data_IF_926354802077
#
_entry.id   IF_926354802077
#
_cell.length_a   1.000
_cell.length_b   1.000
_cell.length_c   1.000
_cell.angle_alpha   90.00
_cell.angle_beta   90.00
_cell.angle_gamma   90.00
#
_symmetry.space_group_name_H-M   'P 1'
#
loop_
_entity.id
_entity.type
_entity.pdbx_description
1 polymer ?
#
# COMPACT_ATOMS: atom_id res chain seq x y z
N UNK A 1 -30.39 -17.00 17.54
CA UNK A 1 -31.65 -16.44 15.64
C UNK A 1 -31.90 -17.70 14.69
N UNK A 2 -33.43 -18.05 15.40
CA UNK A 2 -33.93 -19.17 14.77
C UNK A 2 -33.41 -18.94 13.13
N UNK A 3 -32.84 -20.13 12.88
CA UNK A 3 -32.62 -20.48 11.35
C UNK A 3 -33.53 -20.37 10.18
N UNK A 4 -34.92 -20.61 10.70
CA UNK A 4 -36.16 -20.94 10.35
C UNK A 4 -36.49 -19.80 9.40
N UNK A 5 -36.23 -18.48 9.15
CA UNK A 5 -36.81 -17.27 8.89
C UNK A 5 -35.96 -16.54 7.72
N UNK A 6 -34.66 -17.64 7.24
CA UNK A 6 -34.01 -17.11 5.61
C UNK A 6 -35.17 -17.27 5.03
N UNK A 7 -35.82 -15.63 4.25
CA UNK A 7 -36.14 -15.89 2.82
C UNK A 7 -35.70 -16.78 2.14
N UNK A 8 -36.02 -18.26 1.36
CA UNK A 8 -35.97 -18.40 0.32
C UNK A 8 -35.54 -17.98 -0.79
N UNK A 9 -36.05 -16.08 -1.36
CA UNK A 9 -35.80 -15.66 -2.59
C UNK A 9 -34.41 -14.95 -2.23
N UNK A 10 -34.34 -14.81 -1.21
CA UNK A 10 -32.75 -14.08 -0.78
C UNK A 10 -31.41 -15.00 -1.13
N UNK A 11 -31.84 -16.60 -0.34
CA UNK A 11 -30.92 -17.61 -0.93
C UNK A 11 -30.72 -17.81 -2.39
N UNK A 12 -32.11 -17.53 -3.30
CA UNK A 12 -31.68 -18.10 -4.68
C UNK A 12 -31.14 -17.06 -5.31
N UNK A 13 -31.51 -15.59 -4.74
CA UNK A 13 -30.71 -14.47 -5.42
C UNK A 13 -29.16 -14.58 -5.22
N UNK A 14 -28.80 -14.90 -3.72
CA UNK A 14 -27.44 -15.09 -3.55
C UNK A 14 -26.45 -16.31 -4.09
N UNK A 15 -27.33 -17.37 -4.43
CA UNK A 15 -26.97 -18.50 -5.18
C UNK A 15 -26.97 -18.28 -6.69
N UNK A 16 -27.78 -17.24 -7.52
CA UNK A 16 -27.62 -16.54 -8.17
C UNK A 16 -26.26 -15.62 -8.88
N UNK A 17 -26.18 -14.89 -7.58
CA UNK A 17 -25.11 -14.09 -7.59
C UNK A 17 -24.08 -14.80 -7.73
N UNK A 18 -23.62 -16.06 -6.96
CA UNK A 18 -22.50 -16.93 -7.05
C UNK A 18 -21.91 -17.41 -8.13
N UNK A 19 -23.26 -17.96 -8.91
CA UNK A 19 -23.09 -18.39 -10.35
C UNK A 19 -22.86 -18.10 -11.27
N UNK A 20 -23.55 -16.79 -11.28
CA UNK A 20 -22.51 -15.18 -12.25
C UNK A 20 -21.14 -15.01 -12.01
N UNK A 21 -20.85 -15.47 -10.87
CA UNK A 21 -19.52 -14.71 -10.61
C UNK A 21 -18.37 -15.71 -11.22
N UNK A 22 -18.52 -17.03 -10.63
CA UNK A 22 -18.13 -18.18 -11.32
C UNK A 22 -18.09 -18.20 -13.20
N UNK A 23 -19.35 -18.03 -13.92
CA UNK A 23 -18.76 -18.09 -15.02
C UNK A 23 -18.32 -16.19 -15.55
N UNK A 24 -18.31 -15.47 -15.10
CA UNK A 24 -17.62 -14.51 -15.00
C UNK A 24 -16.02 -14.57 -15.01
N UNK A 25 -15.56 -15.21 -13.97
CA UNK A 25 -13.75 -15.45 -13.33
C UNK A 25 -13.68 -16.79 -14.58
N UNK A 26 -14.62 -18.12 -15.41
CA UNK A 26 -14.14 -19.10 -16.16
C UNK A 26 -14.02 -18.54 -17.79
N UNK A 27 -14.81 -17.01 -17.60
CA UNK A 27 -14.88 -16.74 -19.20
C UNK A 27 -13.26 -15.68 -19.28
N UNK A 28 -13.15 -15.52 -18.23
CA UNK A 28 -11.74 -13.90 -18.01
C UNK A 28 -10.56 -14.90 -18.17
N UNK A 29 -10.41 -16.36 -17.48
CA UNK A 29 -9.71 -17.33 -17.62
C UNK A 29 -9.55 -18.21 -19.35
N UNK A 30 -10.21 -18.33 -20.25
CA UNK A 30 -10.65 -18.66 -21.32
C UNK A 30 -10.64 -18.16 -22.67
N UNK A 31 -10.83 -16.64 -23.06
CA UNK A 31 -11.08 -16.26 -24.20
C UNK A 31 -9.23 -15.56 -24.18
N UNK A 32 -8.02 -15.98 -23.88
CA UNK A 32 -6.62 -16.40 -24.37
C UNK A 32 -6.12 -17.60 -25.27
N UNK A 33 -7.33 -17.56 -26.25
CA UNK A 33 -7.01 -18.35 -27.77
C UNK A 33 -6.97 -17.30 -29.11
N UNK A 34 -5.30 -17.01 -29.48
CA UNK A 34 -4.93 -16.44 -30.01
C UNK A 34 -5.39 -17.63 -31.82
N UNK A 35 -5.98 -16.59 -33.20
CA UNK A 35 -5.50 -17.05 -34.35
C UNK A 35 -4.06 -16.30 -34.94
N UNK A 36 -3.04 -17.69 -35.67
CA UNK A 36 -1.52 -17.40 -36.22
C UNK A 36 -2.34 -16.30 -37.18
N UNK A 37 -0.86 -15.30 -37.39
CA UNK A 37 -0.19 -15.16 -38.54
C UNK A 37 -1.05 -15.19 -40.30
N UNK A 38 -1.36 -14.38 -40.35
CA UNK A 38 -1.01 -14.23 -42.01
C UNK A 38 0.53 -13.12 -42.57
N UNK A 39 0.79 -13.96 -43.22
CA UNK A 39 1.60 -13.22 -43.94
C UNK A 39 1.28 -12.72 -45.16
N UNK A 40 1.77 -11.27 -45.31
CA UNK A 40 1.71 -10.70 -47.26
C UNK A 40 3.18 -9.88 -47.16
N UNK A 41 4.07 -10.07 -48.42
CA UNK A 41 4.70 -9.73 -48.95
C UNK A 41 4.73 -8.78 -50.14
N UNK A 42 5.33 -7.87 -49.94
CA UNK A 42 5.51 -7.01 -51.24
C UNK A 42 4.44 -6.36 -52.42
N UNK A 43 4.93 -5.19 -52.68
CA UNK A 43 4.82 -4.53 -53.91
C UNK A 43 3.04 -3.49 -54.20
N UNK A 44 2.92 -2.39 -53.98
CA UNK A 44 3.59 -1.47 -55.46
C UNK A 44 3.38 0.24 -54.98
N UNK A 45 3.88 0.66 -55.81
CA UNK A 45 4.12 1.67 -56.01
C UNK A 45 3.11 3.04 -56.25
N UNK A 46 2.94 4.07 -56.35
CA UNK A 46 3.24 5.22 -56.85
C UNK A 46 2.91 6.52 -55.44
N UNK A 47 3.57 7.57 -55.48
CA UNK A 47 3.35 9.24 -55.82
C UNK A 47 2.30 9.47 -55.31
N UNK A 48 2.25 10.57 -54.55
CA UNK A 48 2.33 11.82 -54.58
C UNK A 48 3.60 13.05 -54.30
N UNK A 49 4.18 13.42 -54.86
CA UNK A 49 5.02 14.50 -54.21
C UNK A 49 4.16 15.62 -54.28
N UNK A 50 4.43 16.44 -52.91
CA UNK A 50 4.52 17.82 -52.71
C UNK A 50 5.55 18.42 -51.45
N UNK A 51 6.30 18.84 -52.52
CA UNK A 51 7.55 19.89 -52.14
C UNK A 51 6.71 21.53 -51.33
N UNK A 52 7.42 21.39 -49.95
CA UNK A 52 7.83 22.69 -49.64
C UNK A 52 9.08 22.72 -49.04
N UNK A 53 9.73 23.71 -49.51
CA UNK A 53 11.14 24.11 -49.07
C UNK A 53 11.45 24.88 -47.60
N UNK A 54 12.47 24.17 -46.98
CA UNK A 54 12.68 25.09 -45.65
C UNK A 54 14.53 23.85 -45.47
N UNK A 55 15.25 24.86 -45.19
CA UNK A 55 16.37 25.00 -44.77
C UNK A 55 16.79 23.76 -43.51
N UNK A 56 17.31 22.74 -43.43
CA UNK A 56 18.10 22.44 -42.00
C UNK A 56 18.76 23.38 -41.19
N UNK A 57 17.98 23.97 -39.93
CA UNK A 57 18.45 24.55 -38.91
C UNK A 57 19.10 23.63 -38.17
N UNK A 58 20.70 24.63 -38.83
CA UNK A 58 22.16 24.28 -37.47
C UNK A 58 21.60 24.38 -36.62
N UNK A 59 20.82 23.35 -35.16
CA UNK A 59 21.26 24.29 -33.61
C UNK A 59 22.57 24.00 -33.58
N UNK A 60 23.49 24.94 -33.14
CA UNK A 60 24.10 25.10 -32.62
C UNK A 60 24.38 24.30 -31.11
N UNK A 61 25.11 23.17 -30.82
CA UNK A 61 25.46 22.68 -29.65
C UNK A 61 26.31 23.64 -28.29
N UNK A 62 26.18 24.77 -28.23
CA UNK A 62 27.08 25.33 -27.17
C UNK A 62 25.61 26.20 -26.18
N UNK A 63 24.69 25.90 -25.19
CA UNK A 63 24.53 26.54 -24.60
C UNK A 63 23.07 25.71 -23.78
N UNK A 64 23.95 24.19 -22.57
CA UNK A 64 22.61 23.74 -22.16
C UNK A 64 22.87 24.03 -20.84
N UNK A 65 22.15 25.47 -20.34
CA UNK A 65 22.22 25.20 -18.93
C UNK A 65 21.58 23.71 -18.39
N UNK A 66 22.83 23.55 -17.34
CA UNK A 66 22.52 22.77 -16.30
C UNK A 66 21.61 23.12 -15.12
N UNK A 67 20.30 23.51 -15.73
CA UNK A 67 18.95 23.22 -14.64
C UNK A 67 18.55 21.75 -15.28
N UNK A 68 18.25 21.10 -13.75
CA UNK A 68 17.63 19.55 -13.70
C UNK A 68 16.41 19.78 -14.80
N UNK A 69 16.91 18.97 -16.18
CA UNK A 69 15.60 19.09 -17.36
C UNK A 69 14.35 18.24 -16.58
N UNK A 70 13.37 19.37 -16.49
CA UNK A 70 12.55 18.65 -16.32
C UNK A 70 11.34 17.63 -17.31
N UNK A 71 11.00 16.51 -17.21
CA UNK A 71 10.55 15.89 -18.40
C UNK A 71 8.92 16.05 -18.64
N UNK A 72 8.32 16.31 -19.11
CA UNK A 72 6.86 16.12 -18.99
C UNK A 72 6.25 15.41 -20.22
N UNK A 73 5.03 14.28 -19.32
CA UNK A 73 4.86 13.05 -20.18
C UNK A 73 3.05 12.97 -20.22
N UNK A 74 2.81 12.62 -21.55
CA UNK A 74 1.80 12.95 -21.96
C UNK A 74 1.05 11.74 -22.15
N UNK A 75 -0.28 11.32 -22.57
CA UNK A 75 -0.66 10.07 -22.52
C UNK A 75 -0.15 9.43 -24.43
N UNK A 76 0.11 8.02 -24.11
CA UNK A 76 0.75 7.85 -25.34
C UNK A 76 3.02 7.12 -25.27
N UNK A 77 2.97 8.42 -24.37
CA UNK A 77 4.52 8.37 -24.31
C UNK A 77 4.50 7.17 -23.20
N UNK A 78 5.94 7.42 -22.96
CA UNK A 78 6.51 6.25 -21.93
C UNK A 78 7.61 7.24 -20.70
N UNK A 79 6.76 6.63 -19.70
CA UNK A 79 7.49 7.44 -18.11
C UNK A 79 8.58 6.35 -18.31
N UNK A 80 9.10 5.30 -18.27
CA UNK A 80 10.14 4.84 -18.56
C UNK A 80 11.35 5.40 -19.53
N UNK A 81 11.03 6.06 -20.09
CA UNK A 81 11.92 6.64 -21.29
C UNK A 81 12.36 7.72 -20.46
N UNK A 82 11.43 8.39 -19.74
CA UNK A 82 11.36 9.92 -19.15
C UNK A 82 12.65 9.82 -17.95
N UNK A 83 12.05 8.51 -17.05
CA UNK A 83 13.09 8.08 -16.22
C UNK A 83 14.37 7.86 -16.57
N UNK A 84 14.60 6.76 -17.80
CA UNK A 84 16.13 6.96 -17.82
C UNK A 84 17.12 8.05 -18.17
N UNK A 85 15.84 9.33 -19.38
CA UNK A 85 16.92 10.43 -19.75
C UNK A 85 17.08 11.59 -18.88
N UNK A 86 16.32 11.61 -17.71
CA UNK A 86 16.06 13.15 -16.88
C UNK A 86 17.47 12.73 -15.95
N UNK A 87 18.18 14.05 -16.36
CA UNK A 87 19.28 13.61 -15.18
C UNK A 87 18.97 13.04 -13.62
N UNK A 88 19.66 12.55 -12.82
CA UNK A 88 19.57 12.48 -11.35
C UNK A 88 19.99 14.08 -10.67
N UNK A 89 18.69 13.95 -9.83
CA UNK A 89 17.88 14.71 -9.31
C UNK A 89 17.07 16.25 -9.93
N UNK A 90 16.45 15.51 -10.68
CA UNK A 90 15.63 16.03 -12.21
C UNK A 90 14.54 15.62 -11.76
N UNK A 91 13.11 16.17 -12.57
CA UNK A 91 11.41 15.50 -12.21
C UNK A 91 11.04 15.62 -13.33
N UNK A 92 10.54 14.37 -13.56
CA UNK A 92 9.43 13.66 -14.47
C UNK A 92 7.94 13.98 -13.63
N UNK A 93 7.62 15.15 -14.89
CA UNK A 93 6.13 15.22 -14.15
C UNK A 93 5.03 14.62 -15.35
N UNK A 94 4.34 13.88 -14.97
CA UNK A 94 3.45 12.51 -15.86
C UNK A 94 1.92 13.17 -15.84
N UNK A 95 1.20 13.78 -17.01
CA UNK A 95 -0.06 14.37 -17.14
C UNK A 95 -1.21 13.37 -17.03
N UNK A 96 -2.22 13.17 -16.40
CA UNK A 96 -3.41 12.43 -16.23
C UNK A 96 -3.36 11.53 -17.21
N UNK A 97 -3.72 10.45 -17.47
CA UNK A 97 -4.13 9.42 -18.67
C UNK A 97 -3.39 7.86 -17.93
N UNK A 98 -3.92 6.69 -18.86
CA UNK A 98 -3.55 5.44 -18.43
C UNK A 98 -1.83 5.26 -19.21
N UNK A 99 -0.87 5.09 -18.33
CA UNK A 99 0.11 3.80 -18.47
C UNK A 99 0.50 2.94 -18.65
N UNK A 100 0.60 2.13 -19.29
CA UNK A 100 1.06 0.49 -18.87
C UNK A 100 2.38 0.12 -19.35
N UNK A 101 3.20 0.05 -17.92
CA UNK A 101 4.40 0.21 -17.66
C UNK A 101 4.72 -0.65 -16.60
N UNK A 102 5.82 -1.10 -16.27
CA UNK A 102 6.76 -1.31 -15.05
C UNK A 102 7.83 -0.53 -14.68
N UNK A 103 8.11 -0.10 -13.85
CA UNK A 103 8.91 1.29 -13.88
C UNK A 103 10.11 0.99 -13.25
N UNK A 104 11.46 1.36 -13.57
CA UNK A 104 12.56 1.26 -12.45
C UNK A 104 13.54 2.32 -12.38
N UNK A 105 13.59 2.35 -10.89
CA UNK A 105 13.96 3.65 -10.08
C UNK A 105 14.82 3.94 -9.53
N UNK A 106 16.25 3.56 -10.43
CA UNK A 106 17.24 3.43 -10.74
C UNK A 106 18.73 4.99 -10.05
N UNK A 107 17.98 5.76 -10.03
CA UNK A 107 19.09 7.45 -9.61
C UNK A 107 17.76 7.83 -9.17
N UNK A 108 18.37 8.91 -8.18
CA UNK A 108 17.52 10.23 -7.49
C UNK A 108 16.98 10.88 -8.61
N UNK A 109 15.59 10.66 -8.32
CA UNK A 109 14.76 11.59 -9.35
C UNK A 109 13.73 11.76 -8.55
N UNK A 110 12.66 12.35 -8.73
CA UNK A 110 11.07 13.10 -8.33
C UNK A 110 9.97 12.46 -9.78
N UNK A 111 8.89 11.81 -9.44
CA UNK A 111 8.28 11.44 -10.60
C UNK A 111 6.50 11.74 -9.64
N UNK A 112 6.40 12.85 -10.82
CA UNK A 112 5.35 12.92 -10.33
C UNK A 112 3.85 13.40 -10.96
N UNK A 113 2.94 13.26 -10.96
CA UNK A 113 1.68 13.34 -11.32
C UNK A 113 1.62 14.87 -11.20
N UNK A 114 0.93 15.69 -12.23
CA UNK A 114 0.86 17.24 -12.82
C UNK A 114 -0.33 17.51 -12.36
N UNK A 115 -1.42 16.61 -11.47
CA UNK A 115 -2.48 16.78 -10.75
C UNK A 115 -2.37 16.45 -9.47
N UNK A 116 -1.50 16.85 -8.94
CA UNK A 116 -1.81 16.13 -7.61
C UNK A 116 -2.90 16.72 -6.55
N UNK A 117 -3.57 15.85 -6.34
CA UNK A 117 -4.95 16.14 -5.42
C UNK A 117 -6.31 16.26 -6.21
N UNK A 118 -6.26 16.17 -7.54
CA UNK A 118 -6.97 16.27 -8.47
C UNK A 118 -8.08 15.21 -8.77
N UNK A 119 -9.15 15.60 -9.54
CA UNK A 119 -9.68 14.36 -9.87
C UNK A 119 -9.59 13.71 -11.45
N UNK A 120 -8.38 14.10 -11.74
CA UNK A 120 -7.67 13.04 -12.97
C UNK A 120 -6.75 12.88 -12.10
N UNK A 121 -6.28 11.66 -11.72
CA UNK A 121 -4.70 10.93 -11.86
C UNK A 121 -3.97 10.43 -12.99
N UNK A 122 -2.73 10.46 -13.09
CA UNK A 122 -1.88 9.50 -13.79
C UNK A 122 -2.27 8.37 -13.06
N UNK A 123 -2.55 7.53 -14.31
CA UNK A 123 -2.44 5.74 -13.90
C UNK A 123 -1.51 5.19 -14.46
N UNK A 124 -1.00 4.41 -13.79
CA UNK A 124 0.35 3.85 -13.90
C UNK A 124 -0.41 2.27 -13.47
N UNK A 125 -0.34 1.49 -14.69
CA UNK A 125 -0.82 0.41 -14.31
C UNK A 125 0.69 -1.12 -14.87
N UNK A 126 0.22 -2.03 -14.39
CA UNK A 126 1.61 -2.83 -14.27
C UNK A 126 1.37 -3.48 -15.67
N UNK A 127 1.99 -3.63 -16.57
CA UNK A 127 1.75 -3.96 -18.11
C UNK A 127 2.15 -5.55 -17.45
N UNK A 128 3.01 -6.00 -16.79
CA UNK A 128 3.27 -7.26 -16.09
C UNK A 128 3.32 -7.20 -14.97
N UNK A 129 1.82 -8.19 -14.63
CA UNK A 129 1.46 -8.51 -13.50
C UNK A 129 2.45 -8.95 -12.01
N UNK A 130 3.36 -9.68 -12.37
CA UNK A 130 4.34 -10.17 -11.59
C UNK A 130 5.35 -10.00 -11.02
N UNK A 131 5.47 -8.19 -11.44
CA UNK A 131 6.71 -7.12 -11.53
C UNK A 131 5.50 -6.01 -10.63
N UNK A 132 6.55 -5.66 -9.90
CA UNK A 132 6.05 -4.49 -8.95
C UNK A 132 5.83 -3.06 -10.18
N UNK A 133 4.82 -2.56 -9.59
CA UNK A 133 4.62 -0.92 -10.62
C UNK A 133 5.91 -0.06 -10.59
N UNK A 134 6.13 0.12 -9.38
CA UNK A 134 7.83 0.80 -9.19
C UNK A 134 8.45 0.30 -8.83
N UNK A 135 9.91 -0.02 -9.07
CA UNK A 135 11.21 -0.84 -8.61
C UNK A 135 11.62 0.06 -8.07
N UNK A 136 12.16 0.28 -7.34
CA UNK A 136 12.98 1.56 -6.62
C UNK A 136 14.12 1.19 -5.76
N UNK A 137 15.58 1.27 -6.30
CA UNK A 137 16.60 1.78 -5.47
C UNK A 137 17.24 1.95 -5.36
N UNK A 138 16.79 3.64 -6.04
CA UNK A 138 17.91 4.52 -5.64
C UNK A 138 17.53 5.41 -4.39
N UNK A 139 18.35 6.48 -3.73
CA UNK A 139 18.13 7.09 -2.58
C UNK A 139 17.23 8.15 -3.24
N UNK A 140 16.81 8.60 -2.15
CA UNK A 140 16.37 10.16 -2.44
C UNK A 140 15.16 10.09 -3.74
N UNK A 141 13.85 8.90 -3.82
CA UNK A 141 13.25 9.21 -4.97
C UNK A 141 12.09 9.64 -4.60
N UNK A 142 11.45 10.55 -5.05
CA UNK A 142 10.12 10.58 -4.70
C UNK A 142 8.90 10.25 -5.81
N UNK A 143 8.03 10.17 -5.21
CA UNK A 143 6.79 9.37 -6.11
C UNK A 143 5.59 9.98 -5.22
N UNK A 144 4.94 10.85 -6.31
CA UNK A 144 3.80 11.47 -5.72
C UNK A 144 2.51 11.51 -6.51
N UNK A 145 1.64 11.63 -6.16
CA UNK A 145 0.11 11.71 -6.80
C UNK A 145 -0.93 11.10 -8.21
N UNK A 146 0.19 9.69 -8.06
CA UNK A 146 -0.68 8.66 -9.10
C UNK A 146 -1.73 7.68 -8.81
N UNK A 147 -2.26 6.83 -9.10
CA UNK A 147 -3.55 5.92 -9.32
C UNK A 147 -2.38 4.86 -9.88
N UNK A 148 -2.11 3.56 -8.59
CA UNK A 148 -0.65 2.76 -8.92
C UNK A 148 -1.82 1.39 -8.93
N UNK A 149 -1.62 0.45 -9.99
CA UNK A 149 -2.80 -0.55 -9.67
C UNK A 149 -1.76 -1.72 -10.32
N UNK A 150 -2.82 -2.86 -10.30
CA UNK A 150 -2.43 -4.28 -10.99
C UNK A 150 -1.33 -5.38 -11.17
N UNK A 151 -0.58 -4.83 -10.05
CA UNK A 151 0.93 -5.49 -9.72
C UNK A 151 0.60 -7.01 -8.91
N UNK A 152 -0.51 -8.22 -9.26
CA UNK A 152 -0.75 -9.55 -8.61
C UNK A 152 -0.09 -9.94 -7.72
N UNK A 153 1.46 -10.47 -8.21
CA UNK A 153 2.39 -11.10 -7.27
C UNK A 153 3.43 -10.19 -6.59
N UNK A 154 3.58 -9.12 -6.97
CA UNK A 154 4.51 -8.11 -6.22
C UNK A 154 3.81 -6.55 -6.05
N UNK A 155 4.53 -5.49 -5.48
CA UNK A 155 4.29 -4.17 -5.17
C UNK A 155 3.57 -3.27 -5.88
N UNK A 156 3.16 -2.75 -5.67
CA UNK A 156 2.78 -1.16 -5.82
C UNK A 156 3.91 0.12 -6.10
N UNK A 157 4.87 -0.23 -5.31
CA UNK A 157 5.82 0.50 -5.52
C UNK A 157 6.47 -0.55 -4.20
N UNK A 158 7.57 -0.99 -4.99
CA UNK A 158 8.84 -1.68 -3.98
C UNK A 158 10.25 -0.73 -3.85
N UNK A 159 10.70 -0.59 -3.02
CA UNK A 159 11.42 0.41 -2.25
C UNK A 159 12.59 -0.02 -1.17
N UNK A 160 13.78 -0.06 -1.85
CA UNK A 160 15.16 -0.62 -1.03
C UNK A 160 15.74 0.84 -1.18
N UNK A 161 15.70 1.70 -1.40
CA UNK A 161 16.31 3.00 -1.25
C UNK A 161 16.35 3.69 -0.04
N UNK A 162 17.35 4.73 0.06
CA UNK A 162 17.06 5.46 1.72
C UNK A 162 16.63 6.93 1.14
N UNK A 163 15.85 8.05 2.25
CA UNK A 163 15.35 9.21 2.28
C UNK A 163 14.05 9.55 1.09
N UNK A 164 13.72 8.56 0.53
CA UNK A 164 12.45 8.47 -0.41
C UNK A 164 11.24 9.62 0.66
N UNK A 165 10.00 9.57 -0.70
CA UNK A 165 8.84 10.30 -0.36
C UNK A 165 7.46 9.53 -1.29
N UNK A 166 7.12 8.86 -0.34
CA UNK A 166 5.83 8.58 -1.15
C UNK A 166 4.39 8.74 -0.55
N UNK A 167 4.52 10.26 -1.32
CA UNK A 167 2.94 10.69 -1.18
C UNK A 167 1.63 11.45 -2.04
N UNK A 168 0.71 11.21 -1.19
CA UNK A 168 -0.72 11.39 -2.17
C UNK A 168 -0.74 10.42 -3.32
N UNK A 169 -0.40 9.09 -3.50
CA UNK A 169 -0.70 7.97 -3.90
C UNK A 169 -1.81 7.66 -3.58
N UNK A 170 -2.26 6.81 -4.77
CA UNK A 170 -3.93 5.90 -4.33
C UNK A 170 -2.94 4.59 -4.89
N UNK A 171 -2.78 3.73 -4.38
CA UNK A 171 -2.62 2.15 -4.30
C UNK A 171 -3.59 1.21 -3.97
N UNK A 172 -4.00 0.34 -5.37
CA UNK A 172 -5.18 -0.39 -4.97
C UNK A 172 -5.14 -1.72 -5.92
N UNK A 173 -5.49 -3.17 -6.05
CA UNK A 173 -5.63 -4.10 -6.40
C UNK A 173 -4.03 -4.32 -6.97
N UNK A 174 -3.16 -4.38 -5.64
CA UNK A 174 -1.28 -5.15 -5.82
C UNK A 174 -1.10 -5.96 -4.90
N UNK A 175 -0.42 -7.16 -4.57
CA UNK A 175 -0.24 -7.67 -3.89
C UNK A 175 0.37 -6.92 -2.38
N UNK A 176 1.58 -5.90 -3.01
CA UNK A 176 1.65 -5.11 -1.82
C UNK A 176 1.15 -3.62 -2.18
N UNK A 177 0.43 -2.77 -1.27
CA UNK A 177 0.19 -1.48 -2.37
C UNK A 177 1.65 -0.92 -1.83
N UNK A 178 2.57 -0.61 -0.74
CA UNK A 178 3.76 -0.43 -0.87
C UNK A 178 4.72 -1.39 0.10
N UNK A 179 5.88 -1.54 -0.37
CA UNK A 179 6.74 -2.36 0.17
C UNK A 179 8.61 -1.95 0.27
N UNK A 180 8.50 -1.59 1.49
CA UNK A 180 9.96 -1.35 2.02
C UNK A 180 10.87 -2.66 2.38
N UNK A 181 11.97 -2.45 1.96
CA UNK A 181 12.71 -3.83 1.91
C UNK A 181 14.05 -3.02 2.17
N UNK A 182 14.83 -3.58 3.54
CA UNK A 182 16.06 -3.05 3.84
C UNK A 182 16.24 -1.11 3.20
N UNK A 183 15.05 -0.90 3.73
CA UNK A 183 15.22 0.78 3.59
C UNK A 183 15.20 1.31 4.79
N UNK A 184 15.40 2.68 5.29
CA UNK A 184 15.42 3.46 6.01
C UNK A 184 15.33 5.32 5.67
N UNK A 185 14.82 5.72 6.69
CA UNK A 185 14.26 7.25 6.73
C UNK A 185 13.68 7.48 5.61
N UNK A 186 13.00 6.46 5.27
CA UNK A 186 11.53 7.19 4.07
C UNK A 186 10.28 7.70 4.91
N UNK A 187 9.77 8.42 3.91
CA UNK A 187 8.47 9.29 4.28
C UNK A 187 7.34 8.40 3.49
N UNK A 188 6.43 8.35 4.03
CA UNK A 188 5.10 7.92 3.18
C UNK A 188 4.11 8.53 3.87
N UNK A 189 3.41 9.41 3.38
CA UNK A 189 2.77 10.38 3.62
C UNK A 189 1.44 11.02 2.46
N UNK A 190 -0.07 10.77 3.39
CA UNK A 190 -1.00 11.16 2.64
C UNK A 190 -1.67 10.14 1.54
N UNK A 191 -1.17 9.30 1.69
CA UNK A 191 -1.33 7.75 0.87
C UNK A 191 -3.10 7.47 0.68
N UNK A 192 -3.60 6.58 -0.01
CA UNK A 192 -4.90 5.82 -0.21
C UNK A 192 -4.25 4.29 -0.13
N UNK A 193 -4.24 3.17 0.43
CA UNK A 193 -3.96 1.77 -0.12
C UNK A 193 -5.02 1.19 0.33
N UNK A 194 -5.70 0.96 -0.34
CA UNK A 194 -6.88 -0.16 -0.79
C UNK A 194 -7.16 -1.09 -1.54
N UNK A 195 -8.11 -2.50 -0.96
CA UNK A 195 -7.35 -3.35 -1.55
C UNK A 195 -6.84 -4.32 -2.37
N UNK A 196 -5.31 -3.63 -1.88
CA UNK A 196 -4.27 -4.89 -1.78
C UNK A 196 -3.87 -5.70 -0.51
N UNK A 197 -3.52 -7.36 -1.14
CA UNK A 197 -3.54 -7.73 -0.04
C UNK A 197 -2.48 -7.51 1.09
N UNK A 198 -1.83 -7.02 0.91
CA UNK A 198 -1.12 -6.33 1.97
C UNK A 198 -0.86 -4.94 1.75
N UNK A 199 -1.40 -4.33 2.76
CA UNK A 199 -1.57 -2.64 2.32
C UNK A 199 0.19 -2.10 2.20
N UNK A 200 0.59 -1.62 3.67
CA UNK A 200 1.88 -1.08 3.98
C UNK A 200 2.98 -2.70 4.69
N UNK A 201 3.84 -3.08 4.09
CA UNK A 201 4.59 -3.77 4.72
C UNK A 201 6.02 -3.11 4.71
N UNK A 202 6.88 -3.23 5.90
CA UNK A 202 8.51 -2.95 6.06
C UNK A 202 9.07 -4.24 6.15
N UNK A 203 10.17 -4.80 5.68
CA UNK A 203 10.83 -5.66 6.28
C UNK A 203 12.42 -5.55 6.63
N UNK A 204 12.77 -5.50 7.57
CA UNK A 204 14.23 -4.76 7.56
C UNK A 204 14.24 -3.07 7.93
N UNK A 205 13.16 -2.83 7.87
CA UNK A 205 13.19 -0.81 7.60
C UNK A 205 12.86 -0.43 8.79
N UNK A 206 13.62 0.30 9.21
CA UNK A 206 14.49 1.45 9.89
C UNK A 206 14.06 2.69 9.96
N UNK A 207 13.72 3.72 11.02
CA UNK A 207 13.43 4.65 11.23
C UNK A 207 13.12 5.82 10.22
N UNK A 208 11.66 4.75 9.65
CA UNK A 208 10.48 5.43 8.68
C UNK A 208 9.43 5.93 9.17
N UNK A 209 8.67 7.08 8.64
CA UNK A 209 7.41 7.42 9.15
C UNK A 209 6.48 7.58 8.14
N UNK A 210 5.27 6.69 8.54
CA UNK A 210 4.29 6.79 7.88
C UNK A 210 3.28 7.50 8.50
N UNK A 211 2.50 8.53 7.91
CA UNK A 211 2.23 10.04 8.28
C UNK A 211 0.45 9.82 7.68
N UNK A 212 0.02 10.10 8.37
CA UNK A 212 -1.95 10.35 8.03
C UNK A 212 -2.31 9.42 6.58
N UNK A 213 -1.69 8.53 6.37
CA UNK A 213 -2.27 7.35 5.07
C UNK A 213 -3.80 6.68 5.33
N UNK A 214 -4.20 6.21 4.75
CA UNK A 214 -5.99 6.28 4.97
C UNK A 214 -5.53 4.55 4.18
N UNK A 215 -5.30 3.07 4.89
CA UNK A 215 -5.44 2.04 4.78
C UNK A 215 -6.77 1.47 4.60
N UNK A 216 -7.13 0.40 4.17
CA UNK A 216 -8.37 -0.11 3.80
C UNK A 216 -8.04 -1.39 2.86
N UNK A 217 -8.75 -2.30 3.40
CA UNK A 217 -9.29 -3.51 2.62
C UNK A 217 -10.95 -4.15 2.53
N UNK A 218 -10.89 -4.79 1.76
CA UNK A 218 -12.15 -5.64 2.03
C UNK A 218 -12.02 -6.76 2.91
N UNK A 219 -12.10 -6.75 3.89
CA UNK A 219 -11.69 -7.99 5.21
C UNK A 219 -12.81 -8.85 4.87
N UNK A 220 -13.16 -9.72 3.98
CA UNK A 220 -13.78 -10.59 3.07
C UNK A 220 -12.70 -11.92 2.88
N UNK A 221 -13.30 -13.07 3.74
CA UNK A 221 -12.95 -14.44 4.16
C UNK A 221 -13.05 -14.80 2.34
N UNK A 222 -11.86 -15.05 1.87
CA UNK A 222 -11.99 -15.75 0.96
C UNK A 222 -10.49 -16.75 0.82
N UNK A 223 -11.14 -18.58 1.71
CA UNK A 223 -10.35 -19.71 1.98
C UNK A 223 -9.12 -18.89 3.47
N UNK A 224 -8.43 -19.96 3.48
CA UNK A 224 -7.92 -20.33 4.31
C UNK A 224 -6.00 -19.46 4.48
N UNK A 225 -5.77 -18.79 3.35
CA UNK A 225 -5.24 -17.44 3.11
C UNK A 225 -5.12 -16.34 3.05
N UNK A 226 -5.78 -15.49 4.33
CA UNK A 226 -6.34 -14.30 4.67
C UNK A 226 -5.74 -13.35 4.50
N UNK A 227 -4.82 -12.71 3.67
CA UNK A 227 -3.93 -12.41 3.65
C UNK A 227 -4.26 -10.31 3.58
N UNK A 228 -5.41 -10.21 4.06
CA UNK A 228 -5.72 -8.77 3.82
C UNK A 228 -5.07 -8.13 5.50
N UNK A 229 -4.15 -7.29 5.43
CA UNK A 229 -3.10 -7.15 6.41
C UNK A 229 -3.09 -5.70 6.15
N UNK A 230 -3.26 -4.50 7.09
CA UNK A 230 -2.95 -3.41 6.94
C UNK A 230 -1.36 -3.20 6.81
N UNK A 231 -1.00 -2.55 7.96
CA UNK A 231 0.64 -2.43 8.08
C UNK A 231 1.30 -3.59 8.81
N UNK A 232 1.93 -4.36 8.08
CA UNK A 232 2.98 -4.88 8.88
C UNK A 232 5.01 -4.60 8.85
N UNK A 233 5.15 -4.82 10.05
CA UNK A 233 6.74 -4.44 10.56
C UNK A 233 7.23 -5.67 11.16
N UNK A 234 8.01 -6.05 10.24
CA UNK A 234 9.14 -6.95 9.98
C UNK A 234 10.58 -7.11 10.26
N UNK A 235 10.69 -7.06 11.66
CA UNK A 235 12.79 -6.67 11.95
C UNK A 235 12.86 -5.11 11.80
N UNK A 236 11.63 -4.45 11.78
CA UNK A 236 12.04 -2.93 11.70
C UNK A 236 11.69 -2.05 12.59
N UNK A 237 12.65 -1.34 13.15
CA UNK A 237 12.70 -0.49 14.47
C UNK A 237 13.18 0.55 14.10
N UNK A 238 12.40 1.98 15.42
CA UNK A 238 12.52 2.87 15.39
C UNK A 238 11.53 3.96 14.58
N UNK A 239 10.70 3.24 13.78
CA UNK A 239 9.38 3.65 12.75
C UNK A 239 8.63 4.36 13.71
N UNK A 240 7.60 5.52 13.01
CA UNK A 240 6.57 5.99 13.56
C UNK A 240 5.75 6.49 13.00
N UNK A 241 4.39 5.91 13.55
CA UNK A 241 3.15 5.64 12.21
C UNK A 241 2.43 6.59 13.13
N UNK A 242 2.08 7.39 12.69
CA UNK A 242 1.26 8.76 12.90
C UNK A 242 -0.25 8.81 12.61
N UNK A 243 -1.17 9.38 12.98
CA UNK A 243 -2.27 9.82 12.71
C UNK A 243 -3.11 9.30 11.55
N UNK A 244 -2.74 7.32 11.33
CA UNK A 244 -3.47 6.96 10.12
C UNK A 244 -4.34 6.35 10.52
N UNK A 245 -4.97 6.14 9.22
CA UNK A 245 -6.28 5.07 9.99
C UNK A 245 -6.16 3.88 8.96
N UNK A 246 -6.62 2.81 9.69
CA UNK A 246 -6.45 1.24 9.36
C UNK A 246 -7.85 0.61 9.67
N UNK A 247 -8.74 0.61 8.54
CA UNK A 247 -9.96 -0.19 8.88
C UNK A 247 -10.25 -1.04 7.84
N UNK A 248 -11.11 -2.35 8.65
CA UNK A 248 -11.73 -2.91 7.81
C UNK A 248 -11.51 -4.45 6.76
N UNK A 249 -9.99 -4.33 7.72
CA UNK A 249 -9.36 -5.58 7.28
C UNK A 249 -8.89 -6.67 8.52
N UNK A 250 -8.62 -7.81 8.15
CA UNK A 250 -8.06 -9.16 8.79
C UNK A 250 -6.94 -8.72 9.84
N UNK A 251 -6.11 -8.28 9.68
CA UNK A 251 -5.18 -7.69 10.17
C UNK A 251 -4.86 -6.67 10.72
N UNK A 252 -5.11 -5.56 11.50
CA UNK A 252 -4.79 -4.17 11.47
C UNK A 252 -3.58 -3.49 11.23
N UNK A 253 -2.39 -3.74 12.30
CA UNK A 253 -1.09 -2.86 12.35
C UNK A 253 -0.53 -4.37 12.98
N UNK A 254 0.58 -5.29 12.94
CA UNK A 254 1.28 -6.15 13.34
C UNK A 254 2.50 -6.12 12.87
N UNK A 255 3.29 -6.24 14.04
CA UNK A 255 5.22 -6.09 14.64
C UNK A 255 4.81 -7.33 15.09
N UNK A 256 6.29 -8.03 13.68
CA UNK A 256 7.14 -9.20 14.27
C UNK A 256 8.98 -9.11 14.71
N UNK A 257 9.13 -8.87 15.52
CA UNK A 257 10.73 -8.67 15.94
C UNK A 257 10.63 -7.63 15.67
N UNK A 258 10.22 -6.64 16.02
CA UNK A 258 10.44 -5.04 15.93
C UNK A 258 9.72 -4.32 16.46
N UNK A 259 11.11 -3.18 17.46
CA UNK A 259 10.88 -2.72 18.79
C UNK A 259 11.57 -1.27 18.41
N UNK A 260 11.00 -0.50 19.69
CA UNK A 260 11.36 0.91 19.48
C UNK A 260 10.45 1.54 18.54
N UNK A 261 9.71 1.46 17.98
CA UNK A 261 8.47 1.93 17.26
C UNK A 261 7.93 2.96 17.84
N UNK A 262 6.48 3.90 17.51
CA UNK A 262 5.68 4.79 18.01
C UNK A 262 4.42 5.03 16.78
N UNK A 263 3.55 4.09 17.67
CA UNK A 263 2.11 4.57 17.21
C UNK A 263 1.34 5.51 17.92
N UNK A 264 0.87 6.57 17.88
CA UNK A 264 0.48 8.18 18.08
C UNK A 264 -0.73 8.71 16.95
N UNK A 265 -1.64 8.62 17.84
CA UNK A 265 -3.09 9.33 17.06
C UNK A 265 -3.55 8.38 15.72
N UNK A 266 -3.19 7.19 15.93
CA UNK A 266 -4.24 6.36 14.92
C UNK A 266 -5.29 5.67 15.22
N UNK A 267 -6.19 5.60 14.08
CA UNK A 267 -7.63 5.29 13.91
C UNK A 267 -7.55 3.72 13.66
N UNK A 268 -7.30 2.87 14.43
CA UNK A 268 -7.43 0.99 14.34
C UNK A 268 -8.84 0.80 14.05
N UNK A 269 -9.55 0.86 12.98
CA UNK A 269 -10.97 0.67 13.14
C UNK A 269 -11.65 -0.30 12.75
N UNK A 270 -12.27 -1.10 13.04
CA UNK A 270 -13.31 -2.55 13.18
C UNK A 270 -12.07 -3.45 12.25
N UNK A 271 -10.61 -3.79 12.51
CA UNK A 271 -10.44 -4.59 11.85
C UNK A 271 -10.62 -6.30 12.88
N UNK A 272 -10.29 -7.37 12.39
CA UNK A 272 -10.63 -8.36 13.11
C UNK A 272 -9.47 -8.71 14.31
N UNK A 273 -8.30 -8.61 13.88
CA UNK A 273 -7.39 -8.53 14.46
C UNK A 273 -6.67 -7.25 14.75
N UNK A 274 -6.69 -6.41 15.75
CA UNK A 274 -6.90 -4.64 15.78
C UNK A 274 -4.76 -4.34 15.53
N UNK A 275 -4.25 -4.77 16.85
CA UNK A 275 -2.84 -4.66 16.99
C UNK A 275 -2.32 -5.73 17.55
N UNK A 276 -1.05 -6.01 17.23
CA UNK A 276 0.28 -7.21 17.68
C UNK A 276 1.11 -7.06 17.18
N UNK A 277 2.25 -7.65 18.57
CA UNK A 277 3.28 -6.78 19.13
C UNK A 277 3.74 -8.42 19.12
N UNK A 278 4.73 -9.27 18.70
CA UNK A 278 5.34 -10.18 18.81
C UNK A 278 6.53 -9.97 18.80
N UNK A 279 7.44 -10.53 20.05
CA UNK A 279 8.88 -10.09 20.26
C UNK A 279 9.11 -9.31 19.94
N UNK A 280 8.28 -8.05 20.51
CA UNK A 280 8.87 -6.83 19.90
C UNK A 280 8.30 -5.54 20.93
N UNK A 281 9.71 -5.23 21.48
CA UNK A 281 10.11 -4.74 22.79
C UNK A 281 10.05 -3.02 22.66
N UNK A 282 9.80 -2.46 23.56
CA UNK A 282 9.94 -1.14 24.17
C UNK A 282 9.03 0.21 23.16
N UNK A 283 7.81 -0.52 22.57
CA UNK A 283 7.15 0.30 21.64
C UNK A 283 6.23 1.07 22.67
N UNK A 284 5.64 2.28 21.71
CA UNK A 284 4.69 3.36 22.58
C UNK A 284 3.50 3.40 21.24
N UNK A 285 2.29 2.99 22.14
CA UNK A 285 1.14 2.86 21.26
C UNK A 285 0.36 3.91 22.48
N UNK A 286 0.67 5.32 21.49
CA UNK A 286 -0.12 6.25 22.46
C UNK A 286 -0.98 6.92 21.55
N UNK A 287 -2.49 7.15 22.51
CA UNK A 287 -3.30 8.25 22.00
C UNK A 287 -4.46 7.47 20.72
N UNK A 288 -4.04 5.76 20.57
CA UNK A 288 -4.81 5.38 19.38
C UNK A 288 -6.57 5.52 19.55
N UNK A 289 -7.04 5.19 18.72
CA UNK A 289 -8.48 4.99 18.87
C UNK A 289 -8.76 3.54 18.21
N UNK A 290 -8.63 2.83 18.79
CA UNK A 290 -8.13 1.36 18.93
C UNK A 290 -10.05 0.49 18.74
N UNK A 291 -10.55 0.52 17.46
CA UNK A 291 -12.26 -0.20 17.93
C UNK A 291 -12.26 -1.51 17.16
N UNK A 292 -12.49 -2.77 17.83
CA UNK A 292 -12.09 -4.29 17.56
C UNK A 292 -13.56 -4.53 16.55
N UNK A 293 -13.46 -5.46 15.69
CA UNK A 293 -14.70 -6.03 15.34
C UNK A 293 -14.71 -7.26 15.78
N UNK A 294 -16.28 -7.55 16.49
CA UNK A 294 -16.35 -9.11 16.84
C UNK A 294 -16.10 -9.37 18.27
N UNK A 295 -15.66 -10.65 18.29
CA UNK A 295 -15.20 -11.41 19.45
C UNK A 295 -13.54 -10.95 19.92
N UNK A 296 -12.82 -10.71 19.00
CA UNK A 296 -11.34 -10.47 18.92
C UNK A 296 -10.41 -9.64 20.14
N UNK A 297 -9.44 -9.58 20.09
CA UNK A 297 -8.56 -8.72 21.00
C UNK A 297 -8.30 -7.65 20.24
N UNK A 298 -7.93 -6.37 20.88
CA UNK A 298 -7.79 -5.45 20.75
C UNK A 298 -6.26 -4.99 20.49
N UNK A 299 -5.63 -5.68 21.53
CA UNK A 299 -4.19 -5.61 21.69
C UNK A 299 -3.34 -7.46 21.62
N UNK A 300 -2.65 -7.55 21.14
CA UNK A 300 -1.75 -9.17 21.74
C UNK A 300 -0.78 -8.16 21.88
N UNK A 301 0.12 -9.02 22.96
CA UNK A 301 1.69 -8.80 23.14
C UNK A 301 2.19 -10.40 23.26
N UNK A 302 3.10 -10.64 22.39
CA UNK A 302 3.26 -12.39 22.55
C UNK A 302 5.03 -11.60 23.01
N UNK A 303 5.17 -12.42 24.02
CA UNK A 303 7.03 -12.29 24.65
C UNK A 303 7.05 -11.04 24.17
N UNK A 304 6.62 -10.15 24.33
CA UNK A 304 7.00 -8.76 23.99
C UNK A 304 6.96 -8.02 25.47
N UNK A 305 8.20 -7.14 25.62
CA UNK A 305 8.23 -6.38 26.90
C UNK A 305 8.66 -5.04 26.45
N UNK A 306 8.28 -4.08 28.02
CA UNK A 306 8.37 -2.97 28.32
C UNK A 306 7.42 -1.83 27.15
N UNK A 307 6.70 -2.25 26.52
CA UNK A 307 5.75 -1.63 25.59
C UNK A 307 4.38 -0.75 26.67
N UNK A 308 4.59 0.61 25.88
CA UNK A 308 3.89 1.77 27.06
C UNK A 308 2.02 1.92 25.75
N UNK A 309 1.13 1.50 26.33
CA UNK A 309 -0.04 1.47 26.25
C UNK A 309 -0.81 3.10 26.60
N UNK A 310 -1.13 4.02 26.51
CA UNK A 310 -0.93 4.98 26.92
C UNK A 310 -2.16 6.03 26.52
N UNK A 311 -3.15 6.39 27.15
CA UNK A 311 -4.11 7.25 26.17
C UNK A 311 -5.09 6.84 25.07
N UNK A 312 -5.09 5.24 25.04
CA UNK A 312 -5.88 5.03 24.02
C UNK A 312 -7.35 4.68 24.72
N UNK A 313 -8.18 4.53 23.50
CA UNK A 313 -9.76 4.66 23.75
C UNK A 313 -10.14 5.51 24.64
N UNK A 314 -9.76 6.72 24.83
CA UNK A 314 -10.50 8.07 25.90
C UNK A 314 -11.81 7.88 26.15
N UNK A 315 -12.90 7.74 24.83
CA UNK A 315 -14.03 7.65 25.04
C UNK A 315 -14.84 6.80 24.37
N UNK A 316 -15.81 6.68 25.55
CA UNK A 316 -17.19 5.34 25.65
C UNK A 316 -16.50 4.27 25.44
N UNK A 317 -16.77 3.65 26.69
CA UNK A 317 -17.89 2.12 26.59
C UNK A 317 -17.49 0.85 25.85
N UNK A 318 -16.07 1.12 25.89
CA UNK A 318 -14.97 0.01 25.04
C UNK A 318 -14.42 -0.38 25.32
N UNK A 319 -14.25 -1.77 25.83
CA UNK A 319 -13.55 -2.77 26.60
C UNK A 319 -12.22 -2.76 25.93
N UNK A 320 -11.61 -2.27 25.98
CA UNK A 320 -10.10 -2.52 25.94
C UNK A 320 -9.45 -3.79 26.09
N UNK A 321 -9.45 -5.64 25.39
CA UNK A 321 -9.36 -6.39 25.50
C UNK A 321 -7.81 -6.59 25.07
N UNK A 322 -6.73 -6.65 26.03
CA UNK A 322 -5.36 -7.07 25.83
C UNK A 322 -5.27 -8.76 26.28
N UNK A 323 -4.82 -9.41 25.58
CA UNK A 323 -4.02 -10.54 25.49
C UNK A 323 -2.48 -10.32 25.80
N UNK A 324 -1.71 -10.63 26.73
CA UNK A 324 -0.02 -11.15 26.81
C UNK A 324 0.10 -12.82 27.09
N UNK A 325 1.38 -13.11 26.36
CA UNK A 325 1.73 -14.24 26.30
C UNK A 325 2.36 -14.17 28.38
N UNK A 326 2.84 -15.16 28.45
CA UNK A 326 3.39 -15.46 30.23
C UNK A 326 5.12 -14.70 29.83
N UNK A 327 5.38 -14.64 28.72
CA UNK A 327 6.70 -14.33 28.83
C UNK A 327 6.28 -12.26 28.59
N UNK A 328 5.63 -11.91 28.15
CA UNK A 328 5.60 -10.21 27.92
C UNK A 328 5.55 -9.83 29.22
N UNK A 329 6.62 -9.32 29.70
CA UNK A 329 6.43 -8.43 30.99
C UNK A 329 6.92 -7.32 31.09
N UNK A 330 6.92 -6.23 31.91
CA UNK A 330 7.01 -4.78 32.12
C UNK A 330 6.50 -4.01 31.14
N UNK A 331 5.40 -4.31 31.02
CA UNK A 331 4.34 -3.13 30.13
C UNK A 331 3.43 -2.73 30.93
N UNK A 332 3.38 -1.74 30.71
CA UNK A 332 2.43 -0.22 30.94
C UNK A 332 1.59 -0.16 30.22
N UNK A 333 0.30 -0.61 31.11
CA UNK A 333 -0.78 0.06 30.71
C UNK A 333 -1.62 0.76 31.67
N UNK A 334 -2.44 1.80 30.59
CA UNK A 334 -3.37 2.48 31.34
C UNK A 334 -4.96 2.00 31.85
N UNK A 335 -5.38 2.02 32.47
CA UNK A 335 -6.78 1.62 33.24
C UNK A 335 -7.46 0.63 34.16
N UNK A 336 -8.00 0.18 34.38
CA UNK A 336 -8.38 -0.37 35.75
C UNK A 336 -8.33 -1.83 34.77
N UNK A 337 -8.14 -2.78 35.20
CA UNK A 337 -8.51 -3.99 35.30
C UNK A 337 -9.56 -4.65 35.58
N UNK A 338 -10.61 -5.31 34.93
CA UNK A 338 -11.54 -5.35 35.44
C UNK A 338 -11.80 -6.71 35.53
N UNK A 339 -11.39 -7.70 34.44
CA UNK A 339 -11.34 -9.32 34.50
C UNK A 339 -9.33 -9.87 33.62
N UNK A 340 -9.16 -10.93 35.04
CA UNK A 340 -7.92 -11.62 34.45
C UNK A 340 -8.73 -12.49 33.54
N UNK A 341 -8.01 -13.32 32.65
CA UNK A 341 -8.43 -14.52 32.54
C UNK A 341 -7.77 -15.55 33.53
N UNK A 342 -8.22 -17.51 33.20
CA UNK A 342 -7.97 -17.74 34.60
C UNK A 342 -6.10 -18.21 35.09
N UNK A 343 -5.46 -17.86 33.82
CA UNK A 343 -4.09 -17.90 33.97
C UNK A 343 -3.31 -17.12 34.13
N UNK A 344 -3.87 -16.02 34.45
CA UNK A 344 -3.08 -14.71 34.96
C UNK A 344 -2.61 -13.68 33.43
N UNK A 345 -2.50 -14.32 32.23
CA UNK A 345 -1.84 -13.79 30.84
C UNK A 345 -3.18 -13.33 30.41
N UNK A 346 -3.44 -12.19 30.60
CA UNK A 346 -4.57 -11.22 30.05
C UNK A 346 -5.17 -10.55 30.54
N UNK A 347 -6.07 -9.71 30.37
CA UNK A 347 -7.36 -9.09 30.88
C UNK A 347 -7.80 -7.78 29.91
N UNK A 348 -8.95 -7.53 30.61
CA UNK A 348 -9.95 -6.69 29.92
C UNK A 348 -9.46 -5.58 31.08
N UNK A 349 -9.38 -4.37 30.24
CA UNK A 349 -8.70 -3.17 30.67
C UNK A 349 -10.29 -1.88 30.68
N UNK A 350 -10.75 -1.26 31.32
CA UNK A 350 -11.84 -0.12 31.07
C UNK A 350 -10.26 1.16 31.15
N UNK A 351 -10.64 1.65 30.37
CA UNK A 351 -9.73 3.19 30.26
C UNK A 351 -10.44 3.75 31.05
N UNK A 352 -10.16 4.63 32.30
CA UNK A 352 -11.22 5.59 32.85
C UNK A 352 -11.01 7.24 32.90
#
# INVERSE_FOLDING_TARGET
MDLSQINTKLIIILLLIFVASIFYTFNAKYSGIYPEKSLDNISNNSINADLHSGEPVKNNLDNIDNDPIDAKIYPGDSVQNAINTVSSGGTVIVYPGLYKENLVVDKPLKVISSNEGGSAYASIQAADPEKDVFHITADNVTISGFNITGSQDKAGIYYSGSGGNITRNKLSYNNYGVYFNDSKVNILENNEVNNNSLGIYLRNSNNNQLKSNNITGVGIFVGLDNNATGIYLEDSDNNKLMSNTIAKLWDGVNFTESSNNELNNNSILHNYFSLSLINSNNNKVLNNTIVRRGYSFSVVLANSQNNTLQGNNKNLNTDFKIYYSFKSTNNTLEGELYTSNEQGTGGVFRVI
#
